data_IF_079610215744
#
_entry.id   IF_079610215744
#
_cell.length_a   1.000
_cell.length_b   1.000
_cell.length_c   1.000
_cell.angle_alpha   90.00
_cell.angle_beta   90.00
_cell.angle_gamma   90.00
#
_symmetry.space_group_name_H-M   'P 1'
#
loop_
_entity.id
_entity.type
_entity.pdbx_description
1 polymer ?
#
# COMPACT_ATOMS: atom_id res chain seq x y z
N UNK A 1 9.72 13.65 -19.28
CA UNK A 1 8.86 13.91 -17.94
C UNK A 1 9.02 12.36 -17.26
N UNK A 2 9.52 12.61 -15.81
CA UNK A 2 10.01 11.48 -15.13
C UNK A 2 8.70 10.43 -15.01
N UNK A 3 8.78 9.14 -14.67
CA UNK A 3 7.13 8.42 -14.84
C UNK A 3 7.86 7.34 -13.10
N UNK A 4 7.11 7.28 -12.40
CA UNK A 4 7.02 5.86 -11.19
C UNK A 4 7.38 4.37 -11.95
N UNK A 5 7.24 3.03 -11.10
CA UNK A 5 7.66 2.01 -12.13
C UNK A 5 6.22 1.71 -12.70
N UNK A 6 5.21 2.22 -12.42
CA UNK A 6 3.84 1.79 -12.92
C UNK A 6 3.49 2.29 -14.52
N UNK A 7 4.32 3.90 -14.73
CA UNK A 7 4.37 4.61 -16.04
C UNK A 7 3.77 5.72 -15.65
N UNK A 8 3.42 6.02 -14.58
CA UNK A 8 2.66 7.17 -14.18
C UNK A 8 3.71 8.34 -14.31
N UNK A 9 3.50 10.01 -15.02
CA UNK A 9 3.99 10.81 -14.65
C UNK A 9 3.99 11.48 -13.38
N UNK A 10 5.12 12.15 -12.84
CA UNK A 10 5.85 12.38 -11.20
C UNK A 10 5.67 13.99 -11.37
N UNK A 11 5.10 14.92 -11.30
CA UNK A 11 5.35 16.28 -11.20
C UNK A 11 6.89 16.77 -10.30
N UNK A 12 7.48 17.34 -10.68
CA UNK A 12 8.35 18.23 -9.65
C UNK A 12 9.73 17.32 -9.40
N UNK A 13 9.70 15.74 -10.01
CA UNK A 13 10.46 14.97 -9.72
C UNK A 13 12.09 15.03 -10.44
N UNK A 14 13.37 14.77 -9.89
CA UNK A 14 14.47 14.23 -10.49
C UNK A 14 14.44 13.16 -10.59
N UNK A 15 15.48 12.40 -11.71
CA UNK A 15 15.65 10.93 -11.38
C UNK A 15 16.10 10.52 -10.11
N UNK A 16 16.97 11.36 -9.60
CA UNK A 16 17.11 10.94 -8.13
C UNK A 16 16.22 10.45 -7.08
N UNK A 17 15.41 11.74 -6.88
CA UNK A 17 14.25 12.03 -6.13
C UNK A 17 13.31 10.50 -6.53
N UNK A 18 13.08 10.09 -7.71
CA UNK A 18 12.35 9.01 -8.16
C UNK A 18 12.70 7.76 -7.76
N UNK A 19 14.20 7.54 -7.80
CA UNK A 19 14.52 6.41 -7.50
C UNK A 19 14.21 6.23 -5.73
N UNK A 20 14.41 7.27 -4.88
CA UNK A 20 14.14 7.28 -3.46
C UNK A 20 13.05 6.70 -3.56
N UNK A 21 11.70 7.36 -4.12
CA UNK A 21 10.35 7.89 -3.82
C UNK A 21 10.00 5.89 -4.47
N UNK A 22 11.14 5.50 -5.34
CA UNK A 22 10.27 3.92 -5.71
C UNK A 22 10.84 2.71 -4.53
N UNK A 23 12.19 3.62 -3.95
CA UNK A 23 12.18 2.58 -2.71
C UNK A 23 11.39 2.58 -1.43
N UNK A 24 10.85 3.97 -1.45
CA UNK A 24 9.94 4.16 -0.57
C UNK A 24 8.68 3.93 -0.56
N UNK A 25 8.23 3.56 -1.77
CA UNK A 25 6.92 2.98 -2.11
C UNK A 25 7.33 1.21 -2.16
N UNK A 26 8.16 1.23 -2.39
CA UNK A 26 8.78 -0.55 -2.01
C UNK A 26 8.68 -0.80 -0.21
N UNK A 27 9.13 0.11 0.42
CA UNK A 27 9.27 -0.17 1.82
C UNK A 27 7.86 -0.38 2.46
N UNK A 28 7.11 0.64 1.95
CA UNK A 28 5.60 0.93 2.39
C UNK A 28 4.53 -0.59 1.93
N UNK A 29 4.93 -1.15 0.67
CA UNK A 29 4.42 -1.58 0.16
C UNK A 29 4.61 -3.38 0.86
N UNK A 30 5.75 -3.64 1.20
CA UNK A 30 6.24 -4.87 2.35
C UNK A 30 6.32 -4.94 3.68
N UNK A 31 5.96 -3.63 4.03
CA UNK A 31 6.15 -3.33 5.85
C UNK A 31 7.75 -3.28 6.13
N UNK A 32 8.41 -3.07 5.41
CA UNK A 32 10.13 -3.02 5.63
C UNK A 32 10.67 -2.10 5.00
N UNK A 33 11.43 -1.83 6.36
CA UNK A 33 12.48 -0.30 5.97
C UNK A 33 11.29 0.52 6.50
N UNK A 34 12.34 1.88 6.45
CA UNK A 34 12.00 3.29 6.94
C UNK A 34 11.30 4.39 5.85
N UNK A 35 10.34 4.06 4.97
CA UNK A 35 9.79 5.15 3.73
C UNK A 35 9.61 6.04 3.96
N UNK A 36 9.68 6.73 5.49
CA UNK A 36 9.22 8.50 5.84
C UNK A 36 10.89 8.69 5.45
N UNK A 37 11.65 8.04 6.30
CA UNK A 37 13.08 8.39 5.76
C UNK A 37 13.78 8.46 4.46
N UNK A 38 13.47 7.81 3.58
CA UNK A 38 13.09 7.89 1.80
C UNK A 38 12.60 9.17 1.56
N UNK A 39 11.53 9.50 1.68
CA UNK A 39 10.84 10.50 1.56
C UNK A 39 11.51 11.59 1.48
N UNK A 40 12.13 11.93 2.77
CA UNK A 40 12.39 13.44 3.17
C UNK A 40 13.84 13.28 2.81
N UNK A 41 14.37 12.12 2.09
CA UNK A 41 15.52 12.47 1.65
C UNK A 41 15.12 12.88 -0.18
N UNK A 42 13.72 12.07 -0.78
CA UNK A 42 13.43 12.47 -2.03
C UNK A 42 12.84 13.57 -1.79
N UNK A 43 12.35 14.15 -0.83
CA UNK A 43 11.89 15.90 -0.42
C UNK A 43 12.97 16.67 -0.60
N UNK A 44 14.38 16.21 -0.12
CA UNK A 44 15.62 17.51 -0.09
C UNK A 44 16.06 17.04 -1.25
N UNK A 45 15.70 16.05 -2.28
CA UNK A 45 16.77 16.02 -3.72
C UNK A 45 15.69 16.62 -4.62
N UNK A 46 14.26 16.97 -4.16
CA UNK A 46 13.73 17.61 -5.42
C UNK A 46 12.71 18.10 -4.75
N UNK A 47 12.49 19.46 -3.83
CA UNK A 47 11.43 20.25 -3.42
C UNK A 47 9.91 20.38 -3.87
N UNK A 48 9.90 20.13 -5.07
CA UNK A 48 9.02 20.34 -6.12
C UNK A 48 8.27 18.72 -6.23
N UNK A 49 8.36 17.71 -5.53
CA UNK A 49 8.24 16.40 -6.18
C UNK A 49 7.21 16.40 -5.47
N UNK A 50 5.50 16.39 -6.34
CA UNK A 50 4.49 16.26 -5.72
C UNK A 50 4.31 14.88 -4.77
N UNK A 51 4.16 13.57 -5.17
CA UNK A 51 3.97 12.31 -5.09
C UNK A 51 4.80 12.02 -3.60
N UNK A 52 5.83 12.56 -3.53
CA UNK A 52 6.73 12.61 -2.15
C UNK A 52 6.20 12.62 -1.06
N UNK A 53 5.94 14.00 -0.90
CA UNK A 53 4.94 14.85 0.21
C UNK A 53 2.95 13.98 -0.18
N UNK A 54 2.46 13.17 -0.79
CA UNK A 54 1.40 12.90 -1.14
C UNK A 54 1.78 11.38 -0.57
N UNK A 55 2.66 10.43 -0.32
CA UNK A 55 3.12 9.58 0.14
C UNK A 55 3.15 9.12 1.74
N UNK A 56 3.58 10.56 1.98
CA UNK A 56 4.27 10.89 3.53
C UNK A 56 2.96 11.38 4.36
N UNK A 57 2.26 12.17 3.54
CA UNK A 57 0.73 12.51 4.05
C UNK A 57 -0.14 11.17 4.01
N UNK A 58 -0.07 10.42 2.86
CA UNK A 58 -0.76 9.02 3.65
C UNK A 58 -0.18 8.44 4.77
N UNK A 59 0.90 7.67 4.79
CA UNK A 59 1.97 7.01 5.82
C UNK A 59 1.27 7.84 7.06
N UNK A 60 1.36 8.94 6.94
CA UNK A 60 1.07 10.03 8.72
C UNK A 60 -0.36 10.18 8.62
N UNK A 61 -1.11 9.63 7.75
CA UNK A 61 -2.48 9.56 8.44
C UNK A 61 -2.89 8.38 8.73
N UNK A 62 -2.61 7.39 7.80
CA UNK A 62 -2.73 5.80 8.49
C UNK A 62 -2.48 5.51 9.43
N UNK A 63 -1.46 6.46 10.11
CA UNK A 63 -0.66 5.69 11.42
C UNK A 63 -1.71 5.76 12.67
N UNK A 64 -2.67 6.59 12.53
CA UNK A 64 -3.99 7.02 13.19
C UNK A 64 -3.49 7.88 14.68
N UNK A 65 -2.45 7.97 14.64
CA UNK A 65 -2.25 8.72 15.58
C UNK A 65 -2.59 10.59 15.54
N UNK A 66 -2.48 10.86 16.73
CA UNK A 66 -2.96 12.57 16.74
C UNK A 66 -2.04 13.18 16.15
N UNK A 67 -0.96 13.67 16.24
CA UNK A 67 0.14 14.14 16.33
C UNK A 67 0.68 13.63 14.89
N UNK A 68 0.20 12.30 14.31
CA UNK A 68 1.08 12.19 12.71
C UNK A 68 0.03 12.84 11.98
N UNK A 69 -1.11 13.08 12.73
CA UNK A 69 -2.44 13.50 11.57
C UNK A 69 -2.27 15.20 11.42
N UNK A 70 -1.54 15.72 12.57
CA UNK A 70 -1.35 17.15 12.37
C UNK A 70 -0.22 17.41 11.36
N UNK A 71 0.60 16.65 11.51
CA UNK A 71 2.08 16.55 10.55
C UNK A 71 1.68 15.94 8.78
N UNK A 72 0.76 15.16 9.05
CA UNK A 72 -0.07 15.20 7.64
C UNK A 72 -1.11 16.37 6.89
N UNK A 73 -1.91 16.90 7.68
CA UNK A 73 -2.12 18.46 7.40
C UNK A 73 -1.27 19.49 6.99
N UNK A 74 0.04 19.44 7.43
CA UNK A 74 0.98 20.40 7.87
C UNK A 74 1.57 20.02 6.48
N UNK A 75 1.83 18.56 5.30
CA UNK A 75 2.41 18.19 4.26
C UNK A 75 1.42 18.15 3.58
N UNK A 76 0.09 18.20 3.58
CA UNK A 76 -0.78 18.47 2.49
C UNK A 76 -1.42 19.92 2.15
N UNK A 77 -0.99 20.28 3.06
CA UNK A 77 -0.92 22.19 3.05
C UNK A 77 0.67 23.21 2.03
N UNK A 78 1.58 22.03 2.02
CA UNK A 78 2.60 22.08 1.66
C UNK A 78 2.88 21.64 0.25
N UNK A 79 2.03 20.28 -0.11
CA UNK A 79 1.62 19.76 -1.39
C UNK A 79 0.80 20.55 -2.38
N UNK A 80 -0.09 21.37 -1.77
CA UNK A 80 -1.29 22.21 -2.32
C UNK A 80 -0.71 23.24 -2.74
N UNK A 81 0.64 23.73 -2.71
CA UNK A 81 1.35 24.76 -3.14
C UNK A 81 1.72 24.58 -4.61
N UNK A 82 2.22 23.13 -4.81
CA UNK A 82 3.09 22.59 -6.07
C UNK A 82 2.67 22.51 -6.84
N UNK A 83 2.45 22.52 -8.36
CA UNK A 83 1.70 22.43 -9.16
C UNK A 83 1.75 20.59 -9.74
N UNK A 84 0.19 20.09 -9.63
CA UNK A 84 -0.19 18.53 -9.23
C UNK A 84 -0.83 18.25 -10.91
N UNK A 85 -0.65 17.30 -10.96
CA UNK A 85 -1.43 16.61 -11.81
C UNK A 85 -2.45 15.71 -11.46
N UNK A 86 -3.59 15.08 -12.57
CA UNK A 86 -4.96 14.39 -12.04
C UNK A 86 -5.06 13.78 -11.46
N UNK A 87 -4.10 12.76 -11.39
CA UNK A 87 -3.60 11.57 -10.71
C UNK A 87 -3.32 12.12 -9.04
N UNK A 88 -1.87 12.94 -8.98
CA UNK A 88 -1.42 13.53 -7.73
C UNK A 88 -2.94 14.69 -7.07
N UNK A 89 -3.28 15.21 -7.76
CA UNK A 89 -4.99 15.71 -7.28
C UNK A 89 -6.45 14.97 -6.94
N UNK A 90 -6.10 13.43 -6.99
CA UNK A 90 -7.31 12.77 -6.70
C UNK A 90 -6.66 11.88 -5.17
N UNK A 91 -5.47 12.16 -4.85
CA UNK A 91 -4.58 11.70 -4.08
C UNK A 91 -5.06 12.64 -3.08
N UNK A 92 -5.06 13.88 -3.04
CA UNK A 92 -5.26 15.29 -2.45
C UNK A 92 -6.44 15.39 -1.77
N UNK A 93 -7.38 14.95 -2.91
CA UNK A 93 -8.97 15.05 -2.25
C UNK A 93 -9.46 13.72 -1.52
N UNK A 94 -8.99 12.68 -1.60
CA UNK A 94 -8.78 11.30 -0.84
C UNK A 94 -8.36 11.74 1.10
N UNK A 95 -6.80 12.55 0.70
CA UNK A 95 -6.22 12.39 2.15
C UNK A 95 -7.00 13.82 2.97
N UNK A 96 -7.54 15.17 2.16
CA UNK A 96 -8.46 16.30 2.98
C UNK A 96 -9.43 15.30 3.75
N UNK A 97 -10.37 14.01 3.07
CA UNK A 97 -11.07 13.31 3.95
C UNK A 97 -10.95 12.62 4.86
N UNK A 98 -9.36 12.03 4.61
CA UNK A 98 -8.68 11.49 6.19
C UNK A 98 -8.86 12.27 7.21
N UNK A 99 -7.94 13.34 6.79
CA UNK A 99 -7.70 14.51 7.83
C UNK A 99 -8.70 15.15 8.44
N UNK A 100 -10.15 14.86 7.72
CA UNK A 100 -11.23 15.46 8.54
C UNK A 100 -11.80 14.30 9.39
N UNK A 101 -11.52 13.45 9.10
CA UNK A 101 -12.12 12.29 10.11
C UNK A 101 -12.74 11.31 8.94
N UNK A 102 -12.93 11.62 7.75
CA UNK A 102 -14.45 11.15 6.70
C UNK A 102 -13.56 9.82 6.07
N UNK A 103 -13.07 8.88 6.98
CA UNK A 103 -12.45 7.42 6.32
C UNK A 103 -13.43 7.18 5.44
N UNK A 104 -14.80 6.96 5.50
CA UNK A 104 -15.36 6.07 4.05
C UNK A 104 -15.67 7.36 2.77
N UNK A 105 -15.86 8.50 2.87
CA UNK A 105 -15.29 9.63 1.76
C UNK A 105 -14.06 9.54 1.41
N UNK A 106 -12.79 9.14 2.33
CA UNK A 106 -11.52 8.85 1.38
C UNK A 106 -11.23 7.80 1.25
N UNK A 107 -11.65 6.18 1.42
CA UNK A 107 -11.68 5.17 1.20
C UNK A 107 -12.66 4.70 -0.31
N UNK A 108 -13.69 5.67 -0.39
CA UNK A 108 -14.66 5.65 -1.46
C UNK A 108 -14.03 6.84 -2.47
N UNK A 109 -13.53 7.89 -2.92
CA UNK A 109 -12.56 8.74 -3.61
C UNK A 109 -11.38 7.66 -3.70
N UNK A 110 -10.43 6.96 -2.87
CA UNK A 110 -9.59 6.74 -3.45
C UNK A 110 -9.74 5.25 -4.59
N UNK A 111 -11.30 5.03 -4.00
CA UNK A 111 -11.79 3.68 -5.18
C UNK A 111 -12.21 4.04 -6.70
N UNK A 112 -13.07 5.75 -6.90
CA UNK A 112 -12.81 6.30 -7.86
C UNK A 112 -11.63 6.79 -8.81
N UNK A 113 -10.73 7.56 -7.95
CA UNK A 113 -9.21 7.25 -8.18
C UNK A 113 -8.82 6.35 -9.00
N UNK A 114 -9.03 4.89 -8.55
CA UNK A 114 -8.03 3.56 -8.68
C UNK A 114 -8.99 3.07 -10.21
N UNK A 115 -10.34 3.93 -10.78
CA UNK A 115 -10.84 3.54 -11.78
C UNK A 115 -10.58 4.30 -12.65
N UNK A 116 -9.73 5.59 -12.63
CA UNK A 116 -9.33 6.69 -13.55
C UNK A 116 -7.58 5.78 -13.65
N UNK A 117 -7.14 5.13 -12.75
CA UNK A 117 -5.75 5.34 -12.58
C UNK A 117 -5.22 3.41 -12.03
N UNK A 118 -5.53 2.81 -12.51
CA UNK A 118 -6.14 1.34 -12.24
C UNK A 118 -4.49 0.75 -11.67
N UNK A 119 -3.60 0.89 -12.56
CA UNK A 119 -1.93 0.82 -11.76
C UNK A 119 -1.78 2.14 -10.62
N UNK A 120 -2.00 2.91 -9.92
CA UNK A 120 -2.12 3.46 -8.70
C UNK A 120 -2.03 2.67 -7.47
N UNK A 121 -0.76 2.34 -7.61
CA UNK A 121 -0.17 1.27 -6.79
C UNK A 121 -0.44 1.63 -4.93
N UNK A 122 0.34 2.69 -5.22
CA UNK A 122 -0.21 3.83 -3.94
C UNK A 122 -1.48 3.87 -3.60
N UNK A 123 -2.23 4.47 -4.62
CA UNK A 123 -3.73 4.37 -4.22
C UNK A 123 -4.54 3.15 -3.88
N UNK A 124 -3.78 2.26 -4.13
CA UNK A 124 -4.84 0.71 -4.29
C UNK A 124 -4.27 0.50 -2.95
N UNK A 125 -3.10 0.33 -2.30
CA UNK A 125 -2.83 -0.02 -0.93
C UNK A 125 -3.36 0.68 -0.12
N UNK A 126 -3.01 1.87 -0.06
CA UNK A 126 -3.80 3.01 0.68
C UNK A 126 -5.18 2.84 1.00
N UNK A 127 -6.27 2.81 -0.18
CA UNK A 127 -7.13 2.05 0.03
C UNK A 127 -7.68 1.38 0.54
N UNK A 128 -6.91 0.14 0.48
CA UNK A 128 -6.90 -1.34 0.70
C UNK A 128 -6.84 -1.20 2.22
N UNK A 129 -5.80 -0.42 2.88
CA UNK A 129 -5.79 -0.20 4.39
C UNK A 129 -7.08 0.56 5.03
N UNK A 130 -7.21 1.34 4.44
CA UNK A 130 -8.35 2.11 5.06
C UNK A 130 -9.75 1.19 5.03
N UNK A 131 -9.94 0.52 4.17
CA UNK A 131 -10.73 -0.53 4.17
C UNK A 131 -10.93 -1.93 5.28
N UNK A 132 -9.58 -2.06 5.73
CA UNK A 132 -9.02 -2.77 6.51
C UNK A 132 -9.90 -2.64 7.77
N UNK A 133 -9.00 -1.07 8.42
CA UNK A 133 -9.13 0.24 9.18
C UNK A 133 -10.47 0.28 9.32
N UNK A 134 -11.87 0.35 8.60
CA UNK A 134 -13.38 0.69 8.25
C UNK A 134 -14.08 -0.98 9.11
N UNK A 135 -13.32 -1.52 8.40
CA UNK A 135 -13.84 -3.42 9.23
C UNK A 135 -14.85 -3.71 7.57
N UNK A 136 -14.58 -3.19 6.52
CA UNK A 136 -15.38 -3.47 5.55
C UNK A 136 -14.87 -4.31 4.51
N UNK A 137 -14.57 -5.89 4.94
CA UNK A 137 -14.21 -7.04 4.24
C UNK A 137 -14.32 -6.55 2.45
N UNK A 138 -15.77 -6.44 2.36
CA UNK A 138 -16.05 -6.79 1.09
C UNK A 138 -15.41 -5.51 -0.10
N UNK A 139 -15.39 -4.35 0.64
CA UNK A 139 -14.54 -3.03 0.31
C UNK A 139 -12.73 -3.68 -0.25
N UNK A 140 -12.09 -4.33 0.92
CA UNK A 140 -11.33 -4.67 0.62
C UNK A 140 -10.46 -5.80 -0.14
N UNK A 141 -11.46 -6.40 -0.25
CA UNK A 141 -11.57 -7.33 -1.45
C UNK A 141 -11.68 -6.95 -2.59
N UNK A 142 -12.91 -6.28 -2.88
CA UNK A 142 -13.53 -5.71 -4.08
C UNK A 142 -12.41 -4.84 -4.64
N UNK A 143 -12.42 -3.75 -4.41
CA UNK A 143 -10.97 -2.76 -4.89
C UNK A 143 -9.90 -3.60 -5.72
N UNK A 144 -9.30 -4.17 -4.95
CA UNK A 144 -8.07 -5.14 -5.54
C UNK A 144 -9.10 -6.27 -7.12
N UNK A 145 -9.56 -6.46 -6.81
CA UNK A 145 -10.82 -7.47 -8.05
C UNK A 145 -10.71 -6.54 -8.90
N UNK A 146 -11.33 -5.21 -8.79
CA UNK A 146 -11.61 -4.51 -9.80
C UNK A 146 -10.30 -4.01 -10.62
N UNK A 147 -9.11 -3.47 -9.90
CA UNK A 147 -7.74 -3.82 -10.27
C UNK A 147 -7.41 -5.11 -11.01
N UNK A 148 -7.28 -5.74 -10.53
CA UNK A 148 -6.51 -6.76 -10.87
C UNK A 148 -6.45 -6.96 -12.92
N UNK A 149 -7.73 -7.36 -13.32
CA UNK A 149 -7.80 -7.39 -15.23
C UNK A 149 -6.86 -6.35 -15.36
N UNK A 150 -6.63 -5.36 -15.24
CA UNK A 150 -5.45 -4.37 -15.94
C UNK A 150 -3.97 -4.72 -15.26
N UNK A 151 -4.11 -5.74 -14.69
CA UNK A 151 -2.17 -5.65 -14.35
C UNK A 151 -1.71 -7.26 -15.06
N UNK A 152 -0.64 -7.10 -15.01
CA UNK A 152 0.03 -8.99 -15.39
C UNK A 152 1.35 -8.74 -14.57
N UNK A 153 1.81 -10.30 -14.51
CA UNK A 153 2.97 -10.37 -13.64
C UNK A 153 4.08 -9.63 -14.48
N UNK A 154 4.34 -8.71 -15.02
CA UNK A 154 5.44 -7.91 -15.76
C UNK A 154 5.55 -6.69 -15.30
N UNK A 155 4.16 -6.39 -14.71
CA UNK A 155 4.01 -5.07 -14.24
C UNK A 155 4.81 -5.01 -12.66
N UNK A 156 5.38 -4.24 -12.36
CA UNK A 156 6.40 -4.18 -11.19
C UNK A 156 4.86 -3.86 -10.19
N UNK A 157 5.01 -4.73 -8.48
CA UNK A 157 4.30 -4.84 -7.87
C UNK A 157 3.00 -5.38 -8.22
N UNK A 158 2.84 -6.49 -9.20
CA UNK A 158 1.71 -7.38 -9.45
C UNK A 158 1.94 -8.15 -7.93
N UNK A 159 2.71 -8.55 -7.72
CA UNK A 159 2.90 -9.54 -6.85
C UNK A 159 2.25 -8.34 -5.17
N UNK A 160 2.34 -7.85 -5.09
CA UNK A 160 1.62 -6.64 -3.93
C UNK A 160 -0.34 -7.04 -3.95
N UNK A 161 -0.65 -6.93 -5.29
CA UNK A 161 -1.70 -6.98 -5.37
C UNK A 161 -2.23 -7.89 -5.32
N UNK A 162 -1.60 -9.24 -5.80
CA UNK A 162 -2.29 -10.72 -5.30
C UNK A 162 -1.85 -10.97 -3.47
N UNK A 163 -1.19 -10.29 -2.69
CA UNK A 163 -1.08 -10.23 -1.57
C UNK A 163 -2.33 -9.81 -0.63
N UNK A 164 -2.31 -8.25 -1.41
CA UNK A 164 -4.10 -8.18 -1.11
C UNK A 164 -5.44 -8.05 -1.07
N UNK A 165 -4.95 -9.05 -2.21
CA UNK A 165 -6.33 -9.83 -3.01
C UNK A 165 -6.56 -10.81 -1.96
N UNK A 166 -5.20 -12.09 -1.96
CA UNK A 166 -5.18 -13.44 -0.88
C UNK A 166 -6.06 -12.60 0.51
N UNK A 167 -5.85 -11.55 1.21
CA UNK A 167 -6.34 -11.48 2.30
C UNK A 167 -7.80 -10.65 2.21
N UNK A 168 -7.69 -9.93 1.24
CA UNK A 168 -9.73 -9.84 1.17
C UNK A 168 -10.25 -10.73 0.53
N UNK A 169 -9.64 -11.97 0.21
CA UNK A 169 -10.93 -13.15 -0.40
C UNK A 169 -10.52 -13.94 1.39
N UNK A 170 -9.56 -13.98 2.13
CA UNK A 170 -9.72 -14.54 3.47
C UNK A 170 -10.50 -13.74 4.14
N UNK A 171 -10.95 -12.48 3.97
CA UNK A 171 -11.70 -11.80 5.47
C UNK A 171 -13.07 -12.13 4.47
N UNK A 172 -13.89 -12.69 3.02
CA UNK A 172 -14.73 -12.37 2.59
C UNK A 172 -15.13 -14.46 2.92
N UNK A 173 -14.51 -15.28 3.44
CA UNK A 173 -14.53 -16.68 3.65
C UNK A 173 -14.04 -17.34 2.40
N UNK A 174 -13.53 -16.96 1.00
CA UNK A 174 -13.15 -17.73 -0.17
C UNK A 174 -11.76 -18.04 0.31
N UNK A 175 -11.25 -19.01 1.05
CA UNK A 175 -10.38 -19.31 1.76
C UNK A 175 -9.38 -19.95 0.88
N UNK A 176 -10.16 -21.09 -0.18
CA UNK A 176 -9.20 -21.76 -1.40
C UNK A 176 -8.30 -20.75 -1.95
N UNK A 177 -9.13 -19.81 -2.48
CA UNK A 177 -8.78 -18.68 -3.64
C UNK A 177 -7.44 -17.91 -3.21
N UNK A 178 -7.90 -17.61 -1.40
CA UNK A 178 -7.05 -16.86 -0.68
C UNK A 178 -5.42 -17.56 -0.77
N UNK A 179 -5.51 -18.45 -0.53
CA UNK A 179 -4.01 -19.40 -0.11
C UNK A 179 -3.70 -19.49 -1.41
N UNK A 180 -4.49 -19.82 -2.33
CA UNK A 180 -3.62 -20.09 -3.92
C UNK A 180 -3.53 -18.57 -3.81
N UNK A 181 -4.09 -17.58 -4.12
CA UNK A 181 -3.37 -16.10 -4.14
C UNK A 181 -2.51 -15.52 -3.76
N UNK A 182 -2.28 -15.98 -2.42
CA UNK A 182 -1.43 -15.57 -0.96
C UNK A 182 0.04 -16.43 -1.52
N UNK A 183 0.33 -17.37 -1.77
CA UNK A 183 1.45 -18.78 -2.31
C UNK A 183 1.65 -18.14 -3.26
N UNK A 184 0.97 -17.63 -4.12
CA UNK A 184 1.62 -16.86 -5.43
C UNK A 184 2.02 -15.87 -5.43
N UNK A 185 1.84 -14.76 -4.44
CA UNK A 185 2.67 -13.56 -4.07
C UNK A 185 3.73 -13.98 -3.38
N UNK A 186 3.78 -14.29 -1.81
CA UNK A 186 4.97 -14.59 -2.02
C UNK A 186 6.29 -15.39 -2.58
N UNK A 187 5.57 -16.19 -3.84
CA UNK A 187 6.51 -16.97 -4.70
C UNK A 187 7.31 -15.90 -5.37
N UNK A 188 6.70 -14.71 -5.86
CA UNK A 188 6.63 -13.84 -6.91
C UNK A 188 7.86 -12.40 -5.94
N UNK A 189 7.52 -12.21 -4.52
CA UNK A 189 8.18 -11.57 -3.55
C UNK A 189 8.08 -12.41 -2.21
N UNK A 190 8.89 -12.32 -2.15
CA UNK A 190 9.46 -13.69 -0.90
C UNK A 190 9.40 -12.76 0.64
N UNK A 191 9.42 -11.29 0.18
CA UNK A 191 9.58 -10.32 1.47
C UNK A 191 7.99 -10.00 1.67
N UNK A 192 7.23 -10.14 1.06
CA UNK A 192 5.77 -9.19 1.16
C UNK A 192 4.70 -10.21 2.66
N UNK A 193 5.10 -9.53 3.47
CA UNK A 193 4.60 -9.69 5.07
C UNK A 193 3.43 -9.58 5.07
N UNK A 194 2.64 -9.07 4.30
CA UNK A 194 0.94 -8.57 4.01
C UNK A 194 0.81 -10.65 3.30
N UNK A 195 1.50 -10.94 2.36
CA UNK A 195 0.72 -12.28 1.76
C UNK A 195 0.83 -13.64 3.18
N UNK A 196 2.17 -13.17 3.26
CA UNK A 196 2.55 -14.07 4.15
C UNK A 196 1.53 -14.47 5.68
N UNK A 197 1.36 -13.39 6.16
CA UNK A 197 0.05 -13.27 7.14
C UNK A 197 -1.57 -13.36 6.49
N UNK A 198 -2.00 -13.13 5.49
CA UNK A 198 -3.22 -13.63 4.80
C UNK A 198 -3.01 -15.50 4.25
N UNK A 199 -1.81 -15.90 4.63
CA UNK A 199 -1.90 -17.28 4.03
C UNK A 199 -2.13 -18.18 5.15
N UNK A 200 -1.46 -17.55 6.51
CA UNK A 200 -1.51 -18.35 7.73
C UNK A 200 -2.84 -17.39 8.19
N UNK A 201 -3.16 -16.46 8.12
CA UNK A 201 -5.24 -16.46 8.51
C UNK A 201 -5.94 -17.40 7.61
N UNK A 202 -5.83 -17.84 6.52
CA UNK A 202 -6.17 -19.02 5.97
C UNK A 202 -6.31 -20.43 6.56
N UNK A 203 -5.11 -21.18 7.14
CA UNK A 203 -5.04 -21.93 8.08
C UNK A 203 -5.20 -22.12 9.51
N UNK A 204 -5.14 -21.01 9.66
CA UNK A 204 -6.50 -20.64 11.58
C UNK A 204 -7.51 -20.81 11.10
N UNK A 205 -8.24 -20.14 9.95
CA UNK A 205 -9.21 -19.95 9.58
C UNK A 205 -10.39 -21.38 9.43
N UNK A 206 -9.40 -21.98 9.10
CA UNK A 206 -9.63 -23.94 8.89
C UNK A 206 -9.55 -24.54 9.49
N UNK A 207 -8.96 -24.23 10.87
CA UNK A 207 -8.35 -24.55 11.77
C UNK A 207 -7.31 -25.79 11.51
N UNK A 208 -6.53 -25.50 10.47
CA UNK A 208 -4.89 -25.74 10.23
C UNK A 208 -4.06 -25.48 10.56
N UNK A 209 -4.10 -24.90 11.98
CA UNK A 209 -3.02 -25.01 13.13
C UNK A 209 -1.38 -25.11 12.77
N UNK A 210 -1.29 -26.60 12.61
CA UNK A 210 -0.19 -26.96 12.11
C UNK A 210 0.65 -26.73 11.24
N UNK A 211 -0.51 -26.66 9.75
CA UNK A 211 -0.20 -25.99 8.70
C UNK A 211 0.55 -24.80 8.64
N UNK A 212 -0.24 -23.75 9.39
CA UNK A 212 0.22 -22.20 9.81
C UNK A 212 1.60 -22.54 10.11
N UNK A 213 1.89 -22.93 11.40
CA UNK A 213 3.29 -22.94 12.15
C UNK A 213 4.28 -23.43 11.47
N UNK A 214 4.02 -24.05 10.47
CA UNK A 214 4.89 -24.65 9.29
C UNK A 214 5.01 -24.11 8.11
N UNK A 215 4.24 -22.94 8.14
CA UNK A 215 4.11 -21.89 6.65
C UNK A 215 4.96 -21.06 7.23
N UNK A 216 5.38 -20.29 8.84
CA UNK A 216 5.36 -19.57 8.94
C UNK A 216 6.87 -19.68 9.83
N UNK A 217 7.11 -20.65 10.59
CA UNK A 217 8.72 -21.44 10.56
C UNK A 217 9.41 -21.25 9.09
N UNK A 218 8.89 -21.76 8.42
CA UNK A 218 9.62 -21.74 7.25
C UNK A 218 9.90 -20.91 6.49
N UNK A 219 8.99 -20.05 6.65
CA UNK A 219 9.60 -18.06 6.00
C UNK A 219 9.97 -17.18 6.93
N UNK A 220 10.35 -17.73 8.04
CA UNK A 220 10.58 -16.40 8.86
C UNK A 220 11.92 -15.51 8.77
N UNK A 221 13.11 -16.63 8.21
CA UNK A 221 14.06 -15.27 7.28
C UNK A 221 13.80 -14.23 6.45
N UNK A 222 12.67 -14.34 6.31
CA UNK A 222 11.64 -13.38 4.95
C UNK A 222 10.84 -12.23 6.02
N UNK A 223 10.40 -12.44 6.79
CA UNK A 223 9.74 -11.44 7.74
C UNK A 223 10.18 -10.99 8.92
N UNK A 224 11.16 -11.77 9.76
CA UNK A 224 11.84 -11.67 11.12
C UNK A 224 12.59 -10.59 11.37
N UNK A 225 13.34 -10.43 10.20
CA UNK A 225 14.01 -8.85 9.98
C UNK A 225 13.80 -7.67 10.91
N UNK A 226 14.73 -6.68 11.85
CA UNK A 226 14.16 -5.79 12.30
C UNK A 226 13.81 -4.66 11.83
N UNK A 227 14.21 -4.52 10.88
CA UNK A 227 13.42 -3.39 9.85
C UNK A 227 11.58 -3.56 9.00
N UNK A 228 11.25 -5.18 9.45
CA UNK A 228 9.81 -5.21 9.27
C UNK A 228 8.84 -5.26 10.34
N UNK A 229 8.09 -4.20 10.45
CA UNK A 229 6.98 -3.28 10.94
C UNK A 229 5.93 -5.06 11.43
N UNK A 230 5.77 -5.68 10.18
CA UNK A 230 4.94 -7.13 10.73
C UNK A 230 5.40 -8.24 11.70
N UNK A 231 6.79 -7.83 11.74
CA UNK A 231 7.48 -9.18 12.31
C UNK A 231 7.10 -9.33 13.82
N UNK A 232 6.78 -8.54 14.88
CA UNK A 232 5.78 -8.41 16.15
C UNK A 232 4.28 -9.40 15.42
N UNK A 233 3.71 -9.12 14.84
CA UNK A 233 2.04 -9.80 14.42
C UNK A 233 2.17 -10.96 14.22
N UNK A 234 3.31 -11.16 12.61
CA UNK A 234 3.58 -12.46 12.51
C UNK A 234 4.13 -13.65 13.36
#
# INVERSE_FOLDING_TARGET
MIKDLQGHSLSGATDEAATLYGKAVRAFNLLHGDPIALLAEAMSAAPDFAMAYILKAHLLALATEPDAVEQAKATIAEVKKLRLNEREAGHIAALDHVVAGEWTAAATALDRHSMSFPHDLVALQVGHQMDFFRTNARDLRDRIARALPAWSPDLPGYSILLGMYSFGLEETGDYLRAEEMGRRAVSLEPLDSWAHHAVAHVMEMQGRAQDGIGWMIAREPHWSADANFFKVHN
#
